data_IF_516569960667
#
_entry.id   IF_516569960667
#
_cell.length_a   1.000
_cell.length_b   1.000
_cell.length_c   1.000
_cell.angle_alpha   90.00
_cell.angle_beta   90.00
_cell.angle_gamma   90.00
#
_symmetry.space_group_name_H-M   'P 1'
#
loop_
_entity.id
_entity.type
_entity.pdbx_description
1 polymer ?
#
# COMPACT_ATOMS: atom_id res chain seq x y z
N UNK A 1 14.27 11.65 -14.33
CA UNK A 1 14.95 10.24 -15.14
C UNK A 1 14.53 10.54 -16.27
N UNK A 2 13.18 10.22 -16.36
CA UNK A 2 12.73 10.12 -17.82
C UNK A 2 12.21 12.02 -18.79
N UNK A 3 12.18 12.72 -17.87
CA UNK A 3 12.54 14.13 -18.34
C UNK A 3 13.94 14.80 -19.29
N UNK A 4 15.09 14.30 -18.48
CA UNK A 4 16.10 14.49 -18.54
C UNK A 4 16.18 13.51 -19.57
N UNK A 5 15.89 12.39 -19.67
CA UNK A 5 16.07 11.76 -21.23
C UNK A 5 15.38 12.05 -22.22
N UNK A 6 14.46 12.85 -22.44
CA UNK A 6 13.30 13.76 -23.65
C UNK A 6 14.14 14.87 -23.72
N UNK A 7 14.71 15.74 -22.70
CA UNK A 7 15.62 16.56 -22.88
C UNK A 7 17.21 16.38 -23.49
N UNK A 8 17.63 15.46 -23.28
CA UNK A 8 18.68 15.03 -24.16
C UNK A 8 18.41 13.93 -25.85
N UNK A 9 17.24 14.18 -26.27
CA UNK A 9 16.53 13.57 -27.15
C UNK A 9 16.67 12.06 -27.63
N UNK A 10 16.90 11.25 -26.39
CA UNK A 10 16.92 9.85 -26.26
C UNK A 10 15.62 8.61 -25.83
N UNK A 11 14.52 9.61 -26.14
CA UNK A 11 13.25 9.20 -25.77
C UNK A 11 12.34 9.53 -26.17
N UNK A 12 10.87 8.83 -26.96
CA UNK A 12 9.59 10.04 -27.21
C UNK A 12 8.91 10.61 -26.03
N UNK A 13 8.92 11.70 -26.68
CA UNK A 13 7.81 12.33 -25.29
C UNK A 13 5.61 11.93 -25.33
N UNK A 14 5.70 11.01 -24.31
CA UNK A 14 4.31 10.52 -24.50
C UNK A 14 3.46 12.41 -23.63
N UNK A 15 2.47 12.01 -24.34
CA UNK A 15 1.05 12.91 -23.33
C UNK A 15 1.05 12.56 -21.86
N UNK A 16 1.08 13.19 -20.87
CA UNK A 16 0.76 12.76 -19.44
C UNK A 16 1.67 11.42 -19.35
N UNK A 17 2.73 11.65 -19.47
CA UNK A 17 3.84 10.91 -19.06
C UNK A 17 4.23 11.05 -17.71
N UNK A 18 4.25 12.07 -17.33
CA UNK A 18 4.26 12.47 -15.75
C UNK A 18 3.15 11.53 -14.70
N UNK A 19 2.58 11.22 -15.40
CA UNK A 19 1.04 11.38 -14.19
C UNK A 19 0.99 9.54 -14.59
N UNK A 20 1.59 9.10 -15.25
CA UNK A 20 1.85 8.02 -15.67
C UNK A 20 2.74 7.19 -14.89
N UNK A 21 3.99 7.81 -14.77
CA UNK A 21 4.88 7.84 -14.06
C UNK A 21 4.64 7.72 -12.09
N UNK A 22 3.71 9.09 -12.26
CA UNK A 22 4.01 9.23 -10.38
C UNK A 22 2.51 7.94 -10.43
N UNK A 23 1.48 7.47 -11.19
CA UNK A 23 0.56 6.40 -10.75
C UNK A 23 1.26 5.19 -10.92
N UNK A 24 2.21 4.74 -11.50
CA UNK A 24 3.00 3.16 -11.14
C UNK A 24 3.94 3.47 -10.31
N UNK A 25 4.80 4.64 -9.68
CA UNK A 25 5.03 4.70 -8.76
C UNK A 25 4.16 4.57 -7.28
N UNK A 26 3.55 5.16 -7.23
CA UNK A 26 2.49 5.21 -6.22
C UNK A 26 1.62 3.99 -5.79
N UNK A 27 1.54 3.49 -7.22
CA UNK A 27 0.98 1.70 -6.92
C UNK A 27 1.51 0.96 -6.29
N UNK A 28 3.28 1.29 -6.55
CA UNK A 28 4.28 0.20 -6.55
C UNK A 28 4.85 0.44 -4.39
N UNK A 29 4.49 1.54 -3.97
CA UNK A 29 4.59 2.00 -3.22
C UNK A 29 3.25 1.49 -2.17
N UNK A 30 2.14 1.54 -2.64
CA UNK A 30 0.70 1.40 -2.10
C UNK A 30 0.96 -0.48 -1.92
N UNK A 31 1.39 -1.28 -2.97
CA UNK A 31 1.61 -3.00 -2.88
C UNK A 31 2.60 -3.34 -1.71
N UNK A 32 3.80 -2.71 -2.01
CA UNK A 32 4.86 -2.56 -0.79
C UNK A 32 4.44 -2.44 0.14
N UNK A 33 3.58 -1.13 0.93
CA UNK A 33 3.39 -0.55 2.21
C UNK A 33 1.84 -1.49 2.57
N UNK A 34 1.16 -2.76 1.76
CA UNK A 34 0.20 -3.27 2.35
C UNK A 34 0.96 -4.63 2.56
N UNK A 35 1.86 -5.12 1.78
CA UNK A 35 2.42 -6.63 2.33
C UNK A 35 3.72 -6.16 3.09
N UNK A 36 4.56 -5.47 3.44
CA UNK A 36 5.33 -5.18 4.17
C UNK A 36 6.18 -3.76 4.43
N UNK A 37 5.32 -3.37 5.66
CA UNK A 37 5.17 -1.73 5.83
C UNK A 37 5.85 -1.69 6.55
N UNK A 38 6.90 -2.75 7.42
CA UNK A 38 7.76 -2.92 8.17
C UNK A 38 9.27 -2.19 7.61
N UNK A 39 9.44 -3.03 6.08
CA UNK A 39 10.68 -2.25 5.47
C UNK A 39 10.63 -0.74 4.45
N UNK A 40 9.22 -0.22 4.82
CA UNK A 40 9.30 1.11 3.51
C UNK A 40 9.36 2.05 4.58
N UNK A 41 10.42 2.77 3.77
CA UNK A 41 10.58 4.11 4.07
C UNK A 41 9.62 4.80 4.74
N UNK A 42 10.17 5.57 6.09
CA UNK A 42 8.79 6.07 6.93
C UNK A 42 8.66 7.27 6.01
N UNK A 43 9.36 8.24 5.26
CA UNK A 43 8.65 8.88 4.59
C UNK A 43 7.34 8.61 3.31
N UNK A 44 7.98 7.53 2.78
CA UNK A 44 6.95 6.89 1.87
C UNK A 44 5.93 6.67 2.81
N UNK A 45 5.66 6.45 3.64
CA UNK A 45 4.59 6.24 4.29
C UNK A 45 3.52 7.33 5.07
N UNK A 46 4.10 8.12 5.33
CA UNK A 46 3.61 9.86 5.34
C UNK A 46 3.18 10.15 4.13
N UNK A 47 3.76 9.88 2.95
CA UNK A 47 2.78 10.25 1.58
C UNK A 47 1.84 9.56 1.64
N UNK A 48 1.82 8.30 1.64
CA UNK A 48 0.71 7.39 1.33
C UNK A 48 -0.43 7.83 2.43
N UNK A 49 -0.36 7.90 3.20
CA UNK A 49 -1.20 8.33 4.59
C UNK A 49 -1.70 9.68 4.07
N UNK A 50 -0.98 10.91 3.54
CA UNK A 50 -1.48 12.42 3.24
C UNK A 50 -2.38 12.00 1.34
N UNK A 51 -1.57 10.95 0.84
CA UNK A 51 -3.03 10.44 -0.15
C UNK A 51 -4.11 9.91 -0.06
N UNK A 52 -4.12 9.38 0.91
CA UNK A 52 -5.44 9.08 1.49
C UNK A 52 -6.41 9.69 2.46
N UNK A 53 -5.57 10.44 2.99
CA UNK A 53 -6.22 11.42 4.39
C UNK A 53 -6.61 10.32 5.68
N UNK A 54 -5.31 9.32 5.62
CA UNK A 54 -5.29 8.55 6.78
C UNK A 54 -5.88 7.12 6.89
N UNK A 55 -6.76 7.05 5.48
CA UNK A 55 -7.91 5.51 5.18
C UNK A 55 -6.92 4.82 5.50
N UNK A 56 -5.39 5.09 5.33
CA UNK A 56 -4.26 3.55 4.57
C UNK A 56 -3.90 2.91 6.22
N UNK A 57 -3.75 3.77 7.00
CA UNK A 57 -3.75 3.70 7.98
C UNK A 57 -4.51 2.90 9.17
N UNK A 58 -5.70 2.75 8.36
CA UNK A 58 -7.42 1.88 8.87
C UNK A 58 -7.61 0.37 8.44
N UNK A 59 -6.72 -0.45 7.99
CA UNK A 59 -6.77 -1.45 6.90
C UNK A 59 -6.65 -2.36 7.73
N UNK A 60 -7.57 -3.30 7.95
CA UNK A 60 -7.66 -4.57 8.34
C UNK A 60 -6.29 -5.52 8.52
N UNK A 61 -5.13 -5.62 8.66
CA UNK A 61 -4.08 -5.86 7.97
C UNK A 61 -3.78 -7.86 8.83
N UNK A 62 -4.93 -8.04 9.76
CA UNK A 62 -4.59 -9.36 10.37
C UNK A 62 -5.00 -10.46 9.34
N UNK A 63 -5.58 -10.01 8.23
CA UNK A 63 -6.37 -10.92 6.88
C UNK A 63 -5.04 -10.81 6.35
N UNK A 64 -4.34 -10.09 6.32
CA UNK A 64 -2.96 -10.32 5.79
C UNK A 64 -1.86 -10.94 5.82
N UNK A 65 -1.98 -11.61 7.25
CA UNK A 65 -1.04 -12.31 8.05
C UNK A 65 -1.20 -13.27 7.37
N UNK A 66 -2.43 -13.84 7.08
CA UNK A 66 -2.78 -15.42 6.65
C UNK A 66 -1.68 -15.31 5.24
N UNK A 67 -1.18 -14.57 4.88
CA UNK A 67 -0.13 -14.79 3.41
C UNK A 67 0.91 -15.07 4.40
N UNK A 68 1.42 -15.32 5.42
CA UNK A 68 2.73 -15.25 5.98
C UNK A 68 3.91 -13.92 5.92
N UNK A 69 3.04 -12.50 5.61
CA UNK A 69 3.83 -11.43 5.50
C UNK A 69 4.05 -10.27 7.00
N UNK A 70 3.80 -11.02 7.91
CA UNK A 70 3.54 -10.11 8.92
C UNK A 70 3.09 -8.32 8.99
N UNK A 71 2.72 -8.54 7.87
CA UNK A 71 1.75 -7.05 7.87
C UNK A 71 1.24 -6.51 9.29
N UNK A 72 0.89 -7.46 10.02
CA UNK A 72 0.00 -6.60 10.97
C UNK A 72 1.23 -5.99 12.09
N UNK A 73 2.11 -6.65 12.40
CA UNK A 73 3.39 -6.81 13.31
C UNK A 73 3.29 -5.28 14.05
N UNK A 74 3.43 -4.26 13.19
CA UNK A 74 4.02 -2.83 13.79
C UNK A 74 2.55 -2.04 13.76
N UNK A 75 1.47 -2.37 13.52
CA UNK A 75 0.15 -1.93 13.62
C UNK A 75 -0.29 -2.03 14.79
N UNK A 76 -1.42 -1.02 15.33
CA UNK A 76 -2.39 -1.25 16.37
C UNK A 76 -3.62 -2.63 15.65
N UNK A 77 -3.83 -3.39 16.70
CA UNK A 77 -5.01 -4.42 16.74
C UNK A 77 -6.15 -3.78 15.72
N UNK A 78 -6.32 -3.74 14.65
CA UNK A 78 -7.63 -3.13 14.02
C UNK A 78 -8.56 -4.11 13.07
N UNK A 79 -9.80 -3.91 13.69
CA UNK A 79 -10.28 -5.14 13.19
C UNK A 79 -11.76 -4.19 13.25
N UNK A 80 -12.20 -3.79 11.42
CA UNK A 80 -13.35 -2.95 11.40
C UNK A 80 -15.09 -3.54 11.90
N UNK A 81 -16.12 -3.73 12.25
CA UNK A 81 -17.31 -3.50 12.07
C UNK A 81 -17.77 -3.99 11.54
N UNK A 82 -17.69 -4.96 10.86
CA UNK A 82 -18.65 -5.98 9.55
C UNK A 82 -19.64 -6.62 9.90
N UNK A 83 -20.39 -6.86 9.07
CA UNK A 83 -21.36 -7.13 9.27
C UNK A 83 -21.75 -8.26 9.14
N UNK A 84 -22.19 -9.70 10.43
CA UNK A 84 -21.69 -10.58 10.50
C UNK A 84 -22.32 -12.18 9.04
N UNK A 85 -23.39 -11.24 8.63
CA UNK A 85 -24.25 -11.63 7.37
C UNK A 85 -24.28 -11.79 5.89
N UNK A 86 -22.73 -10.88 5.97
CA UNK A 86 -22.03 -10.84 4.91
C UNK A 86 -20.44 -11.00 5.01
N UNK A 87 -20.08 -11.65 5.99
CA UNK A 87 -18.87 -11.64 6.54
C UNK A 87 -18.60 -12.73 7.23
N UNK A 88 -18.16 -14.14 7.36
CA UNK A 88 -17.58 -14.53 7.74
C UNK A 88 -16.26 -14.66 8.56
N UNK A 89 -16.35 -14.42 9.73
CA UNK A 89 -14.47 -14.35 10.36
C UNK A 89 -14.40 -15.38 10.95
N UNK A 90 -13.22 -16.18 10.09
CA UNK A 90 -12.81 -17.55 10.11
C UNK A 90 -11.99 -17.70 11.16
N UNK A 91 -12.35 -17.34 12.81
CA UNK A 91 -10.87 -17.00 13.88
C UNK A 91 -10.14 -18.80 14.46
N UNK A 92 -10.04 -19.80 13.26
CA UNK A 92 -9.83 -21.22 13.91
C UNK A 92 -8.57 -21.09 13.15
N UNK A 93 -7.52 -20.56 12.91
CA UNK A 93 -6.20 -20.74 12.56
C UNK A 93 -5.25 -19.44 13.58
N UNK A 94 -5.61 -18.54 14.38
CA UNK A 94 -5.16 -17.65 14.91
C UNK A 94 -5.01 -18.00 16.70
N UNK A 95 -5.26 -19.29 16.77
CA UNK A 95 -4.93 -19.19 18.49
C UNK A 95 -3.53 -20.15 18.17
N UNK A 96 -2.60 -20.18 18.51
CA UNK A 96 -1.19 -20.20 19.41
C UNK A 96 -0.10 -19.56 19.05
#
# INVERSE_FOLDING_TARGET
>A
MYFKGIEAGKVPYFPHADSIIYAVSTAICFQAAVMEVQNLRPSYWKFLLRLTKGRFGIMNRKVLDAFGTEASRNFKDFCPELDPRYTVFTLTHFSR
#
